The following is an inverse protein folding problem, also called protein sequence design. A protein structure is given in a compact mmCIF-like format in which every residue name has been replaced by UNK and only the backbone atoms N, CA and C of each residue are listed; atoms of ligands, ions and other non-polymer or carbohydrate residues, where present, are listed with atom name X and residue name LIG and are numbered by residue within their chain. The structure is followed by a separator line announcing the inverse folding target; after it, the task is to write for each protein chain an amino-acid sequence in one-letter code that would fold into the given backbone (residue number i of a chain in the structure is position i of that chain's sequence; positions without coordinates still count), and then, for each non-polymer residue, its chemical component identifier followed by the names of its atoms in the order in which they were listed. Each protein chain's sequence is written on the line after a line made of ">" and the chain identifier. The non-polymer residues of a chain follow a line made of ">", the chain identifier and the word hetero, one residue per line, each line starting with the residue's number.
data_IF_369738982806
#
_entry.id   IF_369738982806
#
_cell.length_a   1.000
_cell.length_b   1.000
_cell.length_c   1.000
_cell.angle_alpha   90.00
_cell.angle_beta   90.00
_cell.angle_gamma   90.00
#
_symmetry.space_group_name_H-M   'P 1'
#
loop_
_entity.id
_entity.type
_entity.pdbx_description
1 polymer ?
#
# COMPACT_ATOMS: atom_id res chain seq x y z
N UNK A 1 -10.75 -0.57 -2.04
CA UNK A 1 -9.68 -0.52 -2.89
C UNK A 1 -8.04 -0.71 -2.71
N UNK A 2 -7.59 -1.23 -3.52
CA UNK A 2 -6.05 -1.73 -3.27
C UNK A 2 -5.15 -1.50 -3.99
N UNK A 3 -4.21 -1.10 -3.54
CA UNK A 3 -3.06 -0.88 -4.29
C UNK A 3 -1.63 -1.84 -3.91
N UNK A 4 -1.30 -3.19 -4.83
CA UNK A 4 -0.20 -3.98 -4.58
C UNK A 4 1.01 -3.78 -5.32
N UNK A 5 2.51 -3.44 -3.99
CA UNK A 5 3.73 -3.57 -4.98
C UNK A 5 4.66 -4.84 -4.63
N UNK A 6 5.23 -5.24 -5.28
CA UNK A 6 6.10 -6.25 -5.30
C UNK A 6 7.68 -6.06 -5.45
N UNK A 7 8.65 -6.62 -4.57
CA UNK A 7 9.94 -6.67 -5.32
C UNK A 7 10.35 -7.90 -5.76
N UNK A 8 10.79 -7.80 -7.14
CA UNK A 8 11.38 -8.51 -7.75
C UNK A 8 12.59 -8.99 -7.86
N UNK A 9 13.36 -7.81 -7.36
CA UNK A 9 14.86 -7.49 -7.68
C UNK A 9 15.45 -8.36 -6.24
N UNK A 10 16.94 -8.98 -6.49
CA UNK A 10 17.78 -8.90 -5.19
C UNK A 10 17.27 -9.52 -4.10
N UNK A 11 18.07 -9.61 -2.84
CA UNK A 11 17.83 -10.03 -1.29
C UNK A 11 16.22 -9.89 -0.77
N UNK A 12 14.96 -8.86 -1.40
CA UNK A 12 13.83 -8.46 -1.49
C UNK A 12 13.01 -9.57 -1.98
N UNK A 13 13.39 -9.93 -3.01
CA UNK A 13 12.54 -11.00 -3.76
C UNK A 13 11.45 -11.60 -3.63
N UNK A 14 10.49 -11.65 -3.78
CA UNK A 14 9.04 -11.76 -3.42
C UNK A 14 8.60 -11.19 -2.03
N UNK A 15 9.40 -9.80 -1.24
CA UNK A 15 8.32 -8.93 -0.60
C UNK A 15 7.31 -8.66 -1.45
N UNK A 16 6.17 -8.43 -0.66
CA UNK A 16 5.21 -7.43 -1.34
C UNK A 16 4.97 -6.46 -0.11
N UNK A 17 4.03 -5.37 -0.44
CA UNK A 17 3.67 -4.19 -0.21
C UNK A 17 2.20 -4.41 -0.62
N UNK A 18 1.15 -3.98 0.50
CA UNK A 18 -0.15 -4.33 -0.10
C UNK A 18 -1.07 -2.72 0.80
N UNK A 19 -1.20 -1.95 -0.32
CA UNK A 19 -2.15 -0.54 1.02
C UNK A 19 -3.57 -1.19 0.42
N UNK A 20 -4.55 -1.36 1.00
CA UNK A 20 -5.97 -1.31 0.83
C UNK A 20 -6.92 -0.40 1.92
N UNK A 21 -7.70 0.49 0.85
CA UNK A 21 -8.34 1.51 1.05
C UNK A 21 -9.68 2.16 0.97
N UNK A 22 -10.15 2.71 1.32
CA UNK A 22 -11.70 3.41 1.64
C UNK A 22 -12.11 4.32 2.53
N UNK A 23 -14.00 4.14 2.67
CA UNK A 23 -14.42 5.03 3.35
C UNK A 23 -14.92 3.74 4.06
N UNK A 24 -14.91 4.12 6.11
CA UNK A 24 -15.86 3.69 6.50
C UNK A 24 -17.38 4.03 6.46
N UNK A 25 -17.90 3.42 7.70
CA UNK A 25 -19.79 4.04 8.00
C UNK A 25 -19.75 4.71 7.97
N UNK A 26 -18.76 5.81 8.59
CA UNK A 26 -18.79 7.23 9.44
C UNK A 26 -18.46 8.93 8.40
N UNK A 27 -17.58 7.64 7.30
CA UNK A 27 -17.28 9.05 6.28
C UNK A 27 -15.60 9.15 6.24
N UNK A 28 -15.12 8.57 7.33
CA UNK A 28 -13.68 8.55 7.19
C UNK A 28 -12.68 7.93 5.98
N UNK A 29 -11.70 8.33 5.85
CA UNK A 29 -11.21 7.53 4.69
C UNK A 29 -10.28 6.69 6.00
N UNK A 30 -9.76 5.25 5.57
CA UNK A 30 -8.71 4.49 6.03
C UNK A 30 -7.99 3.94 5.16
N UNK A 31 -6.87 3.72 5.33
CA UNK A 31 -5.52 3.23 4.62
C UNK A 31 -5.38 1.92 5.76
N UNK A 32 -5.18 1.06 5.32
CA UNK A 32 -4.42 -0.59 5.92
C UNK A 32 -3.20 -0.83 5.05
N UNK A 33 -2.09 -0.88 5.71
CA UNK A 33 -0.82 -1.05 4.93
C UNK A 33 -0.69 -2.40 5.26
N UNK A 34 -0.61 -3.82 4.50
CA UNK A 34 0.13 -5.11 4.80
C UNK A 34 2.23 -5.45 4.22
N UNK A 35 2.35 -5.87 4.77
CA UNK A 35 3.61 -6.63 4.54
C UNK A 35 3.50 -8.01 4.41
N UNK A 36 4.58 -8.42 3.69
CA UNK A 36 4.70 -9.64 3.61
C UNK A 36 5.47 -10.82 2.39
N UNK A 37 5.98 -12.05 2.38
CA UNK A 37 6.34 -12.55 1.59
C UNK A 37 5.52 -13.72 0.63
N UNK A 38 5.16 -14.84 1.72
CA UNK A 38 4.06 -15.96 0.99
C UNK A 38 2.55 -15.25 1.95
N UNK A 39 2.72 -14.58 3.50
CA UNK A 39 1.63 -14.40 4.27
C UNK A 39 1.60 -12.77 4.70
N UNK A 40 0.52 -11.94 3.88
CA UNK A 40 0.64 -10.31 4.92
C UNK A 40 0.19 -10.58 5.93
N UNK A 41 1.23 -9.01 7.21
CA UNK A 41 0.42 -8.95 8.21
C UNK A 41 0.48 -7.30 7.92
N UNK A 42 -1.04 -6.93 9.03
CA UNK A 42 -1.06 -5.49 8.89
C UNK A 42 -0.15 -5.18 9.67
N UNK A 43 0.85 -4.26 9.39
CA UNK A 43 1.73 -3.37 10.43
C UNK A 43 1.19 -1.67 10.12
N UNK A 44 0.25 -1.15 9.27
CA UNK A 44 -0.16 0.19 10.29
C UNK A 44 -1.61 0.15 9.48
N UNK A 45 -2.29 1.12 10.38
CA UNK A 45 -3.30 1.33 9.96
C UNK A 45 -3.80 2.99 9.70
N UNK A 46 -4.07 3.82 8.79
CA UNK A 46 -4.19 5.40 8.97
C UNK A 46 -5.94 5.54 8.74
N UNK A 47 -5.98 6.68 9.59
CA UNK A 47 -7.41 7.07 9.59
C UNK A 47 -7.46 9.04 9.32
N UNK A 48 -8.22 9.63 7.94
CA UNK A 48 -7.93 10.45 7.97
C UNK A 48 -9.80 11.17 6.93
N UNK A 49 -10.00 12.46 7.18
CA UNK A 49 -10.95 12.77 6.98
C UNK A 49 -11.22 13.19 5.85
N UNK A 50 -10.24 13.48 4.76
CA UNK A 50 -10.78 13.31 3.02
C UNK A 50 -9.72 12.83 2.32
N UNK A 51 -10.30 12.62 1.58
CA UNK A 51 -9.09 12.39 0.11
C UNK A 51 -8.23 12.57 -0.31
N UNK A 52 -8.05 14.11 -0.37
CA UNK A 52 -6.58 14.69 -0.62
C UNK A 52 -5.48 14.37 0.51
N UNK A 53 -5.82 13.96 1.64
CA UNK A 53 -4.87 13.01 2.83
C UNK A 53 -4.59 11.68 2.09
N UNK A 54 -5.79 11.29 1.59
CA UNK A 54 -5.34 9.82 1.07
C UNK A 54 -4.02 9.66 -0.15
N UNK A 55 -4.33 10.81 -1.00
CA UNK A 55 -3.94 10.36 -2.12
C UNK A 55 -2.22 11.34 -2.00
N UNK A 56 -2.12 12.16 -1.02
CA UNK A 56 -0.59 12.40 -0.24
C UNK A 56 0.03 11.71 0.21
N UNK A 57 -0.69 10.84 1.32
CA UNK A 57 0.00 9.31 1.76
C UNK A 57 0.09 8.40 1.08
N UNK A 58 -0.25 8.23 -0.02
CA UNK A 58 -0.16 7.10 -1.07
C UNK A 58 1.10 7.80 -1.97
N UNK A 59 0.54 8.71 -2.61
CA UNK A 59 2.14 9.50 -2.97
C UNK A 59 3.50 8.91 -2.07
N UNK A 60 3.79 9.55 -1.22
CA UNK A 60 4.86 9.32 -0.54
C UNK A 60 5.13 7.75 -0.42
N UNK A 61 4.13 7.11 0.21
CA UNK A 61 4.77 5.52 0.05
C UNK A 61 4.80 5.01 -1.29
N UNK A 62 4.17 5.23 -2.24
CA UNK A 62 4.28 5.03 -3.31
C UNK A 62 5.58 4.93 -4.03
N UNK A 63 6.33 6.40 -3.57
CA UNK A 63 7.15 6.70 -4.50
C UNK A 63 8.65 6.71 -3.11
N UNK A 64 8.38 5.81 -2.14
CA UNK A 64 9.20 5.20 -1.06
C UNK A 64 9.47 3.65 -1.66
N UNK A 65 8.42 3.06 -2.25
CA UNK A 65 8.42 1.94 -2.17
C UNK A 65 9.13 1.50 -3.57
N UNK A 66 9.05 2.68 -4.94
CA UNK A 66 9.58 2.63 -5.99
C UNK A 66 11.18 2.86 -5.75
N UNK A 67 11.43 3.56 -4.62
CA UNK A 67 12.62 3.88 -4.73
C UNK A 67 13.81 2.45 -3.85
N UNK A 68 12.73 1.36 -3.25
CA UNK A 68 13.29 0.46 -2.82
C UNK A 68 12.99 -0.63 -3.55
N UNK A 69 12.85 -0.57 -5.21
CA UNK A 69 12.82 -1.51 -6.32
C UNK A 69 11.61 -1.90 -5.84
N UNK A 70 10.03 -1.91 -5.61
CA UNK A 70 8.92 -2.15 -5.79
C UNK A 70 8.15 -2.37 -7.12
N UNK A 71 7.53 -2.92 -7.52
CA UNK A 71 6.79 -2.59 -8.67
C UNK A 71 5.78 -2.69 -8.55
N UNK A 72 4.80 -1.44 -9.07
CA UNK A 72 2.89 -2.08 -9.02
C UNK A 72 2.62 -3.13 -9.54
N UNK A 73 1.99 -3.70 -9.09
CA UNK A 73 1.30 -5.09 -9.62
C UNK A 73 -0.15 -5.65 -10.16
N UNK A 74 -0.96 -4.34 -9.62
CA UNK A 74 -2.19 -4.00 -9.84
C UNK A 74 -2.82 -3.86 -10.78
N UNK A 75 -2.21 -3.44 -11.70
CA UNK A 75 -2.54 -3.44 -13.27
C UNK A 75 -2.93 -5.00 -13.68
N UNK A 76 -1.73 -5.69 -13.88
CA UNK A 76 -1.92 -6.79 -14.51
C UNK A 76 -2.83 -7.85 -14.42
N UNK A 77 -4.16 -7.63 -14.07
CA UNK A 77 -5.12 -8.14 -14.42
C UNK A 77 -6.38 -7.42 -15.29
#
# INVERSE_FOLDING_TARGET
>A
MQIRLENKTGKRSGRFVVYEYGTDLFGYVYVDKFLGRDRGKMVSTWLMQDVGSLVRLLDHEIYKRETENYENVTLAV
#
